data_IF_894448567328
#
_entry.id   IF_894448567328
#
_cell.length_a   1.000
_cell.length_b   1.000
_cell.length_c   1.000
_cell.angle_alpha   90.00
_cell.angle_beta   90.00
_cell.angle_gamma   90.00
#
_symmetry.space_group_name_H-M   'P 1'
#
loop_
_entity.id
_entity.type
_entity.pdbx_description
1 polymer ?
#
# COMPACT_ATOMS: atom_id res chain seq x y z
N UNK A 1 0.04 2.73 8.20
CA UNK A 1 1.10 2.25 7.95
C UNK A 1 0.61 1.14 8.50
N UNK A 2 -0.25 0.24 8.98
CA UNK A 2 -0.57 -0.91 9.33
C UNK A 2 -0.47 -2.06 8.14
N UNK A 3 -0.80 -1.77 6.61
CA UNK A 3 -1.04 -2.33 5.72
C UNK A 3 0.11 -2.98 5.27
N UNK A 4 1.20 -2.13 5.05
CA UNK A 4 2.77 -2.64 5.09
C UNK A 4 3.40 -4.04 5.97
N UNK A 5 2.62 -3.61 7.14
CA UNK A 5 3.22 -4.86 8.60
C UNK A 5 2.79 -5.87 8.36
N UNK A 6 1.54 -6.27 7.81
CA UNK A 6 0.87 -7.58 7.57
C UNK A 6 1.46 -8.21 6.27
N UNK A 7 1.59 -7.49 4.58
CA UNK A 7 1.52 -7.83 3.98
C UNK A 7 3.52 -8.02 3.54
N UNK A 8 4.19 -7.62 4.36
CA UNK A 8 5.40 -7.90 4.71
C UNK A 8 5.67 -9.44 5.52
N UNK A 9 5.35 -9.51 6.48
CA UNK A 9 4.58 -10.61 7.39
C UNK A 9 4.46 -11.92 6.02
N UNK A 10 3.69 -11.79 5.66
CA UNK A 10 2.93 -13.03 4.30
C UNK A 10 4.16 -13.18 3.58
N UNK A 11 4.84 -11.98 3.05
CA UNK A 11 5.83 -12.14 1.71
C UNK A 11 7.07 -12.85 2.26
N UNK A 12 6.99 -12.14 3.39
CA UNK A 12 8.41 -13.07 4.15
C UNK A 12 8.27 -14.49 4.22
N UNK A 13 6.98 -15.09 4.85
CA UNK A 13 6.98 -16.31 4.86
C UNK A 13 6.62 -17.34 3.77
N UNK A 14 6.30 -16.26 2.89
CA UNK A 14 6.56 -16.84 1.25
C UNK A 14 7.99 -17.46 0.51
N UNK A 15 8.46 -16.09 0.81
CA UNK A 15 10.36 -16.29 0.38
C UNK A 15 11.04 -17.70 1.24
N UNK A 16 10.51 -17.28 2.62
CA UNK A 16 11.00 -18.43 3.61
C UNK A 16 10.55 -19.97 2.92
N UNK A 17 9.54 -20.19 2.46
CA UNK A 17 8.69 -21.10 2.65
C UNK A 17 9.77 -21.67 1.05
N UNK A 18 9.47 -20.86 0.16
CA UNK A 18 10.45 -21.24 -1.09
C UNK A 18 11.40 -21.24 -0.88
N UNK A 19 12.30 -20.85 -0.07
CA UNK A 19 13.56 -21.08 -0.29
C UNK A 19 14.39 -22.75 0.84
N UNK A 20 12.98 -23.06 1.67
CA UNK A 20 12.95 -24.14 2.37
C UNK A 20 12.38 -25.59 1.05
N UNK A 21 11.88 -25.28 -0.01
CA UNK A 21 11.23 -25.99 -0.80
C UNK A 21 12.13 -26.27 -2.28
N UNK A 22 12.98 -25.00 -2.50
CA UNK A 22 13.68 -25.07 -3.65
C UNK A 22 15.14 -25.67 -2.96
N UNK A 23 15.55 -25.62 -1.94
CA UNK A 23 16.90 -25.74 -0.90
C UNK A 23 17.67 -24.54 -2.18
N UNK A 24 17.42 -23.50 -1.73
CA UNK A 24 18.15 -22.27 -2.40
C UNK A 24 18.72 -21.56 -1.34
N UNK A 25 20.06 -21.02 -1.74
CA UNK A 25 20.84 -20.56 -0.82
C UNK A 25 20.24 -19.05 0.06
N UNK A 26 19.70 -17.98 -1.42
CA UNK A 26 18.81 -16.52 -1.00
C UNK A 26 17.35 -16.59 -2.18
N UNK A 27 16.79 -15.85 -1.63
CA UNK A 27 15.98 -15.35 -2.32
C UNK A 27 15.41 -14.25 -1.96
N UNK A 28 14.63 -13.28 -3.11
CA UNK A 28 14.29 -11.59 -2.83
C UNK A 28 12.88 -11.60 -3.67
N UNK A 29 11.84 -11.21 -3.11
CA UNK A 29 11.17 -10.48 -3.99
C UNK A 29 11.49 -8.87 -4.06
N UNK A 30 11.22 -8.58 -5.40
CA UNK A 30 11.48 -7.29 -5.42
C UNK A 30 10.28 -6.52 -6.02
N UNK A 31 9.90 -5.10 -5.96
CA UNK A 31 8.63 -4.86 -6.54
C UNK A 31 8.71 -3.75 -7.02
N UNK A 32 8.67 -3.11 -8.19
CA UNK A 32 8.21 -2.25 -8.95
C UNK A 32 7.11 -0.55 -8.02
N UNK A 33 7.72 0.46 -7.69
CA UNK A 33 7.83 1.76 -7.49
C UNK A 33 7.55 2.68 -8.82
N UNK A 34 6.27 2.93 -9.05
CA UNK A 34 6.39 3.87 -10.14
C UNK A 34 6.50 5.30 -10.12
N UNK A 35 7.73 5.44 -10.10
CA UNK A 35 8.47 7.59 -9.73
C UNK A 35 7.17 8.47 -10.00
N UNK A 36 6.34 9.10 -9.79
CA UNK A 36 5.39 9.74 -10.13
C UNK A 36 5.87 11.14 -10.57
N UNK A 37 7.26 11.28 -10.94
CA UNK A 37 7.85 12.69 -11.38
C UNK A 37 8.34 12.34 -13.09
N UNK A 38 8.74 10.65 -13.14
CA UNK A 38 9.57 10.22 -14.28
C UNK A 38 9.09 9.23 -14.66
N UNK A 39 8.09 8.62 -15.86
CA UNK A 39 7.58 7.88 -16.41
C UNK A 39 8.28 6.89 -16.82
N UNK A 40 9.77 7.21 -16.80
CA UNK A 40 10.48 6.25 -17.18
C UNK A 40 11.27 5.24 -16.41
N UNK A 41 11.60 5.52 -15.50
CA UNK A 41 12.06 5.33 -14.09
C UNK A 41 12.09 4.52 -13.45
N UNK A 42 12.02 2.90 -13.13
CA UNK A 42 11.17 2.15 -11.95
C UNK A 42 11.94 2.37 -11.43
N UNK A 43 11.58 2.67 -9.76
CA UNK A 43 12.52 2.50 -8.50
C UNK A 43 11.96 1.28 -8.32
N UNK A 44 13.60 0.09 -7.43
CA UNK A 44 12.87 -1.19 -7.11
C UNK A 44 13.11 -0.90 -5.84
N UNK A 45 12.33 -1.54 -4.75
CA UNK A 45 12.10 -1.42 -3.61
C UNK A 45 11.93 -3.33 -2.89
N UNK A 46 12.91 -3.99 -2.38
CA UNK A 46 12.92 -4.72 -1.57
C UNK A 46 11.85 -5.40 -0.97
N UNK A 47 10.92 -5.88 -1.28
CA UNK A 47 10.02 -6.03 -0.06
C UNK A 47 10.12 -7.14 0.87
N UNK A 48 10.83 -8.27 0.24
CA UNK A 48 11.11 -9.64 1.44
C UNK A 48 12.42 -9.98 0.99
N UNK A 49 13.39 -10.79 1.50
CA UNK A 49 14.03 -11.67 1.31
C UNK A 49 14.51 -12.72 2.43
N UNK A 50 15.20 -13.65 1.91
CA UNK A 50 16.27 -14.66 2.64
C UNK A 50 17.65 -14.59 2.64
N UNK A 51 18.59 -14.34 3.59
CA UNK A 51 19.83 -14.56 3.06
C UNK A 51 20.49 -13.86 2.06
N UNK A 52 20.18 -12.85 2.31
CA UNK A 52 20.63 -11.58 1.49
C UNK A 52 21.29 -10.40 2.64
N UNK A 53 22.56 -10.49 2.50
CA UNK A 53 23.57 -9.10 3.33
C UNK A 53 22.84 -7.98 2.93
N UNK A 54 22.74 -7.09 4.34
CA UNK A 54 22.07 -5.58 4.17
C UNK A 54 22.54 -5.00 3.14
N UNK A 55 23.67 -5.13 2.46
CA UNK A 55 24.83 -4.33 1.33
C UNK A 55 24.10 -4.43 0.11
N UNK A 56 24.10 -5.75 -0.26
CA UNK A 56 23.09 -6.45 -1.30
C UNK A 56 21.80 -6.06 -1.62
N UNK A 57 21.00 -6.26 -0.72
CA UNK A 57 19.68 -5.25 -0.26
C UNK A 57 19.45 -4.12 -0.92
N UNK A 58 20.07 -3.13 -0.37
CA UNK A 58 20.56 -1.43 -0.26
C UNK A 58 20.78 -1.51 -2.30
N UNK A 59 22.14 -2.02 -2.68
CA UNK A 59 22.22 -2.05 -4.17
C UNK A 59 20.68 -2.39 -4.95
N UNK A 60 19.96 -3.87 -4.73
CA UNK A 60 19.32 -4.08 -5.11
C UNK A 60 17.88 -2.87 -5.49
N UNK A 61 18.24 -2.08 -4.54
CA UNK A 61 17.17 -0.80 -4.51
C UNK A 61 17.60 0.73 -5.43
N UNK A 62 18.72 0.76 -5.18
CA UNK A 62 19.53 1.84 -6.08
C UNK A 62 19.84 2.07 -7.76
N UNK A 63 20.01 0.43 -7.75
CA UNK A 63 20.68 0.13 -9.29
C UNK A 63 19.41 -0.01 -10.33
N UNK A 64 19.34 0.54 -11.53
CA UNK A 64 19.21 0.38 -12.37
C UNK A 64 19.65 -1.16 -13.03
N UNK A 65 19.00 -2.16 -12.41
CA UNK A 65 19.85 -3.56 -12.50
C UNK A 65 19.31 -3.94 -13.67
N UNK A 66 20.04 -4.25 -15.06
CA UNK A 66 19.86 -4.29 -16.14
C UNK A 66 19.06 -5.79 -16.13
N UNK A 67 19.62 -6.72 -15.51
CA UNK A 67 18.74 -7.85 -15.18
C UNK A 67 17.37 -7.87 -14.80
N UNK A 68 17.21 -7.37 -13.52
CA UNK A 68 15.42 -7.21 -13.25
C UNK A 68 15.00 -6.20 -14.00
N UNK A 69 15.38 -5.46 -14.65
CA UNK A 69 14.80 -4.96 -15.84
C UNK A 69 14.17 -5.33 -17.09
N UNK A 70 15.13 -6.33 -17.41
CA UNK A 70 15.09 -7.17 -18.33
C UNK A 70 14.27 -8.23 -17.89
N UNK A 71 13.71 -9.04 -17.04
CA UNK A 71 13.16 -9.83 -16.76
C UNK A 71 11.24 -9.14 -16.48
N UNK A 72 11.25 -7.65 -15.93
CA UNK A 72 9.79 -7.08 -16.19
C UNK A 72 10.07 -6.96 -17.58
N UNK A 73 10.49 -6.08 -18.22
CA UNK A 73 10.15 -5.67 -20.14
C UNK A 73 10.13 -6.82 -20.60
N UNK A 74 10.59 -7.60 -20.88
CA UNK A 74 10.47 -8.72 -21.27
C UNK A 74 9.10 -9.97 -20.62
N UNK A 75 9.13 -9.63 -19.85
CA UNK A 75 7.86 -10.62 -19.09
C UNK A 75 8.22 -12.26 -19.24
N UNK A 76 9.54 -12.55 -18.87
CA UNK A 76 9.94 -14.12 -19.49
C UNK A 76 10.84 -14.15 -17.90
N UNK A 77 11.26 -15.37 -17.26
CA UNK A 77 12.16 -15.48 -16.62
C UNK A 77 13.12 -15.51 -17.48
N UNK A 78 14.74 -15.14 -16.67
CA UNK A 78 16.20 -14.90 -16.79
C UNK A 78 17.10 -15.75 -15.70
N UNK A 79 17.85 -17.02 -16.39
CA UNK A 79 17.94 -17.66 -15.51
C UNK A 79 19.49 -17.76 -15.88
N UNK A 80 20.33 -17.31 -15.06
CA UNK A 80 21.65 -17.97 -15.27
C UNK A 80 22.45 -19.07 -14.80
N UNK A 81 22.28 -20.02 -15.11
CA UNK A 81 23.28 -21.17 -14.64
C UNK A 81 24.70 -21.19 -13.97
N UNK A 82 25.77 -20.38 -14.46
CA UNK A 82 26.72 -20.08 -14.11
C UNK A 82 26.96 -18.63 -13.79
N UNK A 83 27.64 -17.79 -13.49
CA UNK A 83 28.56 -16.84 -13.74
C UNK A 83 29.93 -16.92 -13.83
N UNK A 84 30.43 -16.67 -14.74
CA UNK A 84 31.66 -16.51 -14.93
C UNK A 84 32.89 -15.46 -14.71
N UNK A 85 33.58 -15.95 -14.37
CA UNK A 85 34.95 -14.81 -13.73
C UNK A 85 35.27 -13.75 -14.73
N UNK A 86 35.19 -13.73 -16.09
CA UNK A 86 35.54 -13.07 -16.75
C UNK A 86 34.46 -11.66 -17.37
N UNK A 87 32.61 -12.08 -16.66
CA UNK A 87 31.78 -10.92 -17.09
C UNK A 87 32.03 -9.56 -16.40
N UNK A 88 31.94 -8.90 -17.07
CA UNK A 88 32.29 -7.14 -16.35
C UNK A 88 30.68 -6.46 -16.16
N UNK A 89 29.98 -6.88 -16.57
CA UNK A 89 28.58 -6.44 -16.06
C UNK A 89 28.26 -6.16 -14.66
N UNK A 90 27.66 -5.17 -14.01
CA UNK A 90 28.42 -4.52 -13.19
C UNK A 90 27.09 -5.29 -12.07
N UNK A 91 26.36 -5.91 -12.64
CA UNK A 91 25.23 -6.95 -11.75
C UNK A 91 25.77 -8.04 -11.74
N UNK A 92 26.69 -8.43 -12.22
CA UNK A 92 27.49 -10.23 -12.21
C UNK A 92 28.35 -9.82 -11.44
N UNK A 93 29.22 -8.52 -10.93
CA UNK A 93 30.46 -8.20 -10.25
C UNK A 93 29.76 -8.30 -8.82
N UNK A 94 28.48 -8.03 -8.85
CA UNK A 94 28.19 -7.84 -7.72
C UNK A 94 27.54 -8.90 -7.01
N UNK A 95 26.26 -9.30 -7.96
CA UNK A 95 26.70 -11.03 -7.78
C UNK A 95 27.60 -11.96 -7.07
N UNK A 96 28.56 -12.04 -7.45
CA UNK A 96 29.77 -12.77 -7.35
C UNK A 96 30.41 -12.14 -5.82
N UNK A 97 30.20 -10.46 -5.86
CA UNK A 97 30.66 -10.04 -4.54
C UNK A 97 30.26 -10.87 -3.47
N UNK A 98 28.85 -10.92 -3.27
CA UNK A 98 27.63 -11.42 -2.59
C UNK A 98 27.84 -13.21 -2.45
N UNK A 99 28.53 -13.46 -3.13
CA UNK A 99 28.67 -15.07 -3.10
C UNK A 99 28.16 -16.22 -3.76
N UNK A 100 27.15 -15.41 -4.83
CA UNK A 100 26.34 -16.36 -5.34
C UNK A 100 27.35 -16.32 -7.02
N UNK A 101 27.23 -18.15 -7.44
CA UNK A 101 27.34 -18.04 -9.03
C UNK A 101 26.31 -18.64 -9.75
N UNK A 102 25.12 -18.38 -9.24
CA UNK A 102 23.78 -18.49 -10.27
C UNK A 102 22.68 -17.77 -9.61
N UNK A 103 21.85 -16.86 -10.79
CA UNK A 103 20.77 -16.45 -10.41
C UNK A 103 19.32 -17.04 -11.09
N UNK A 104 18.47 -16.68 -10.75
CA UNK A 104 16.68 -16.59 -11.38
C UNK A 104 15.96 -16.02 -11.54
N UNK A 105 15.49 -15.03 -11.86
CA UNK A 105 14.41 -13.74 -12.00
C UNK A 105 12.87 -14.60 -12.68
N UNK A 106 11.81 -14.47 -11.94
CA UNK A 106 10.76 -14.79 -12.58
C UNK A 106 9.60 -13.59 -12.55
N UNK A 107 9.03 -12.40 -13.69
CA UNK A 107 8.49 -11.52 -13.58
C UNK A 107 7.05 -12.01 -12.65
N UNK A 108 6.46 -11.08 -11.84
CA UNK A 108 5.75 -11.19 -10.89
C UNK A 108 4.50 -10.05 -11.77
N UNK A 109 2.97 -10.97 -12.25
CA UNK A 109 2.64 -10.54 -13.20
C UNK A 109 0.91 -10.43 -12.85
N UNK A 110 0.46 -9.16 -13.17
CA UNK A 110 -0.71 -9.08 -12.90
C UNK A 110 -2.02 -9.27 -13.70
N UNK A 111 -3.30 -9.30 -13.33
CA UNK A 111 -3.84 -9.28 -14.47
C UNK A 111 -3.44 -8.09 -16.14
N UNK A 112 -3.75 -8.55 -16.69
CA UNK A 112 -3.60 -7.58 -18.22
C UNK A 112 -1.81 -7.41 -18.37
N UNK A 113 -1.07 -8.43 -17.86
CA UNK A 113 0.20 -8.81 -18.47
C UNK A 113 1.14 -7.74 -18.04
N UNK A 114 0.84 -7.07 -16.95
CA UNK A 114 2.01 -5.68 -16.64
C UNK A 114 2.86 -6.69 -15.24
N UNK A 115 3.91 -6.45 -15.39
CA UNK A 115 4.95 -6.68 -14.19
C UNK A 115 4.99 -5.89 -13.30
N UNK A 116 4.68 -6.08 -12.07
CA UNK A 116 4.85 -5.34 -10.96
C UNK A 116 5.81 -5.54 -10.53
N UNK A 117 7.20 -6.44 -10.34
CA UNK A 117 8.02 -6.85 -9.39
C UNK A 117 8.45 -8.26 -10.17
N UNK A 118 9.44 -8.56 -9.29
CA UNK A 118 10.55 -9.81 -9.88
C UNK A 118 10.80 -10.65 -8.43
N UNK A 119 10.65 -12.12 -8.42
CA UNK A 119 10.92 -13.17 -7.63
C UNK A 119 12.79 -13.61 -7.97
N UNK A 120 13.30 -13.35 -7.37
CA UNK A 120 14.62 -13.62 -7.36
C UNK A 120 15.02 -14.81 -6.64
N UNK A 121 15.96 -15.93 -7.12
CA UNK A 121 16.68 -16.94 -6.47
C UNK A 121 18.20 -16.78 -6.82
N UNK A 122 19.13 -16.81 -5.79
CA UNK A 122 20.03 -17.45 -6.29
C UNK A 122 20.96 -18.51 -5.30
N UNK A 123 21.77 -19.32 -6.07
CA UNK A 123 22.47 -19.96 -5.26
C UNK A 123 24.27 -19.60 -5.62
N UNK A 124 24.95 -20.51 -4.21
CA UNK A 124 26.81 -20.47 -4.04
C UNK A 124 27.13 -21.02 -4.90
N UNK A 125 26.82 -22.07 -5.48
CA UNK A 125 26.85 -22.74 -6.81
C UNK A 125 26.21 -22.64 -8.01
N UNK A 126 26.97 -23.25 -9.01
CA UNK A 126 26.51 -23.21 -10.26
C UNK A 126 24.97 -23.88 -10.12
N UNK A 127 23.98 -23.36 -11.07
CA UNK A 127 22.49 -24.45 -10.91
C UNK A 127 21.90 -23.88 -12.16
N UNK A 128 21.43 -25.48 -12.49
CA UNK A 128 20.41 -25.29 -13.63
C UNK A 128 19.30 -25.73 -12.74
N UNK A 129 18.24 -25.10 -13.53
CA UNK A 129 16.78 -25.13 -12.96
C UNK A 129 16.07 -26.10 -13.95
N UNK A 130 15.26 -27.03 -13.11
CA UNK A 130 14.50 -27.74 -14.50
C UNK A 130 13.16 -27.16 -14.55
N UNK A 131 12.81 -27.88 -15.73
CA UNK A 131 11.25 -27.43 -15.90
C UNK A 131 10.27 -27.57 -14.74
N UNK A 132 10.33 -28.26 -13.49
CA UNK A 132 9.21 -28.49 -12.47
C UNK A 132 9.35 -27.14 -11.90
N UNK A 133 10.71 -26.84 -11.79
CA UNK A 133 11.05 -25.68 -10.45
C UNK A 133 11.08 -24.32 -11.08
N UNK A 134 11.14 -24.17 -12.59
CA UNK A 134 10.56 -22.87 -12.72
C UNK A 134 9.02 -23.07 -13.19
N UNK A 135 8.15 -23.78 -13.49
CA UNK A 135 7.06 -24.15 -13.38
C UNK A 135 6.51 -23.85 -11.75
N UNK A 136 7.46 -24.20 -11.00
CA UNK A 136 6.50 -24.08 -9.69
C UNK A 136 7.26 -22.87 -8.90
N UNK A 137 8.17 -21.62 -9.36
CA UNK A 137 8.75 -20.65 -9.10
C UNK A 137 7.33 -19.58 -9.79
N UNK A 138 7.07 -19.83 -10.85
CA UNK A 138 6.26 -19.14 -12.05
C UNK A 138 4.81 -19.88 -11.55
N UNK A 139 4.89 -20.34 -10.43
CA UNK A 139 3.16 -20.52 -9.80
C UNK A 139 3.44 -19.31 -8.31
N UNK A 140 4.40 -19.41 -8.09
CA UNK A 140 4.69 -18.52 -6.53
C UNK A 140 4.41 -16.97 -6.90
N UNK A 141 5.32 -16.57 -7.96
CA UNK A 141 5.30 -15.44 -8.81
C UNK A 141 3.59 -15.02 -8.75
N UNK A 142 2.67 -15.75 -9.37
CA UNK A 142 1.63 -15.73 -9.95
C UNK A 142 0.40 -15.24 -8.47
N UNK A 143 1.01 -15.87 -7.55
CA UNK A 143 0.53 -15.89 -6.52
C UNK A 143 0.67 -14.70 -5.28
N UNK A 144 2.02 -14.48 -5.30
CA UNK A 144 2.42 -13.04 -5.13
C UNK A 144 1.67 -11.79 -5.65
N UNK A 145 1.74 -12.20 -7.27
CA UNK A 145 0.99 -10.64 -7.43
C UNK A 145 -0.76 -10.73 -7.35
N UNK A 146 -1.37 -11.93 -6.86
CA UNK A 146 -2.48 -11.59 -6.70
C UNK A 146 -2.30 -11.21 -5.03
N UNK A 147 -1.44 -11.58 -4.04
CA UNK A 147 -1.53 -10.81 -2.69
C UNK A 147 -1.08 -9.71 -3.25
N UNK A 148 -0.21 -9.01 -3.72
CA UNK A 148 -0.10 -7.59 -3.80
C UNK A 148 -0.52 -6.62 -4.58
N UNK A 149 -1.60 -7.50 -5.60
CA UNK A 149 -2.69 -6.69 -6.42
C UNK A 149 -4.10 -6.24 -5.46
N UNK A 150 -4.77 -7.46 -4.41
CA UNK A 150 -5.39 -7.24 -3.86
C UNK A 150 -4.65 -5.70 -2.66
N UNK A 151 -3.96 -6.11 -2.35
CA UNK A 151 -3.49 -4.82 -1.31
C UNK A 151 -4.12 -3.65 -1.48
N UNK A 152 -3.34 -3.39 -3.25
CA UNK A 152 -3.48 -2.14 -3.88
C UNK A 152 -5.12 -1.27 -4.33
N UNK A 153 -5.84 -2.22 -4.64
CA UNK A 153 -6.85 -2.35 -4.39
C UNK A 153 -7.80 -1.89 -3.66
N UNK A 154 -7.51 -2.85 -2.51
CA UNK A 154 -7.67 -2.10 -0.68
C UNK A 154 -7.40 -1.14 -0.14
N UNK A 155 -6.62 -0.68 -0.82
CA UNK A 155 -5.54 0.66 -0.67
C UNK A 155 -6.52 1.67 -1.37
N UNK A 156 -6.52 1.39 -2.25
CA UNK A 156 -7.86 2.30 -3.30
C UNK A 156 -8.93 2.44 -2.74
N UNK A 157 -9.72 1.25 -2.84
CA UNK A 157 -10.98 1.67 -2.08
C UNK A 157 -11.53 2.38 -0.95
N UNK A 158 -10.06 2.04 0.32
CA UNK A 158 -9.97 3.26 1.32
C UNK A 158 -9.64 4.69 0.99
N UNK A 159 -8.95 5.30 -0.08
CA UNK A 159 -8.71 6.39 -0.73
C UNK A 159 -10.38 6.36 -0.82
N UNK A 160 -10.79 5.98 -2.01
CA UNK A 160 -11.92 6.25 -2.44
C UNK A 160 -12.80 6.80 -1.66
N UNK A 161 -12.92 5.83 -0.56
CA UNK A 161 -14.26 5.89 0.38
C UNK A 161 -13.96 7.24 1.42
N UNK A 162 -12.51 7.64 1.45
CA UNK A 162 -12.36 8.89 2.19
C UNK A 162 -12.95 10.06 1.05
N UNK A 163 -12.29 10.08 0.48
CA UNK A 163 -12.57 11.10 -0.55
C UNK A 163 -14.46 11.17 -0.89
N UNK A 164 -15.10 10.14 -1.11
CA UNK A 164 -16.47 10.34 -0.85
C UNK A 164 -16.94 10.95 0.40
N UNK A 165 -16.71 10.61 1.20
CA UNK A 165 -16.76 11.69 2.78
C UNK A 165 -16.31 12.63 2.61
N UNK A 166 -14.91 13.28 2.16
CA UNK A 166 -14.45 14.49 2.05
C UNK A 166 -15.76 15.90 1.11
N UNK A 167 -15.80 14.93 0.44
CA UNK A 167 -16.48 15.59 -1.04
C UNK A 167 -18.29 15.61 -0.32
N UNK A 168 -19.00 15.18 0.07
CA UNK A 168 -19.87 15.09 1.02
C UNK A 168 -20.19 16.14 2.33
N UNK A 169 -19.15 15.86 2.58
CA UNK A 169 -18.68 16.95 4.21
C UNK A 169 -18.93 18.65 3.52
N UNK A 170 -17.84 18.39 2.14
CA UNK A 170 -17.47 19.58 2.00
C UNK A 170 -18.98 20.30 1.15
N UNK A 171 -20.24 19.45 0.49
CA UNK A 171 -21.32 19.88 -0.04
C UNK A 171 -21.93 19.71 1.26
N UNK A 172 -22.04 19.59 2.39
CA UNK A 172 -22.68 20.31 3.62
C UNK A 172 -22.08 21.85 4.04
N UNK A 173 -21.05 21.65 4.10
CA UNK A 173 -19.94 23.27 4.18
C UNK A 173 -20.35 23.89 3.36
N UNK A 174 -20.88 23.52 2.46
CA UNK A 174 -21.10 24.86 1.01
C UNK A 174 -22.50 25.63 1.54
N UNK A 175 -23.50 24.64 2.52
CA UNK A 175 -24.62 25.42 2.78
C UNK A 175 -24.48 26.15 3.80
N UNK A 176 -23.27 26.06 4.77
CA UNK A 176 -23.01 26.72 5.90
C UNK A 176 -21.88 27.59 6.05
N UNK A 177 -21.28 28.53 5.17
CA UNK A 177 -20.30 29.33 4.87
C UNK A 177 -19.58 29.28 5.71
N UNK A 178 -19.97 29.72 7.12
CA UNK A 178 -18.75 30.00 7.98
C UNK A 178 -18.56 28.66 8.63
N UNK A 179 -18.40 27.41 7.91
CA UNK A 179 -17.95 26.27 8.35
C UNK A 179 -16.77 25.45 6.98
N UNK A 180 -16.55 26.33 6.00
CA UNK A 180 -15.66 25.65 4.72
C UNK A 180 -14.20 25.26 5.74
N UNK A 181 -14.06 23.87 5.46
CA UNK A 181 -13.14 23.40 5.93
C UNK A 181 -12.81 22.50 7.40
N UNK A 182 -14.06 23.91 8.00
CA UNK A 182 -13.82 23.44 9.47
C UNK A 182 -13.73 21.97 9.98
N UNK A 183 -14.43 21.21 9.27
CA UNK A 183 -14.56 19.73 9.54
C UNK A 183 -12.95 18.73 9.63
N UNK A 184 -12.50 19.31 7.98
CA UNK A 184 -11.13 18.59 8.00
C UNK A 184 -9.98 19.35 9.06
N UNK A 185 -10.23 20.67 9.63
CA UNK A 185 -8.95 21.18 10.79
C UNK A 185 -9.72 19.99 11.75
N UNK A 186 -10.93 19.96 12.11
CA UNK A 186 -11.14 19.05 13.58
C UNK A 186 -10.80 17.34 13.59
N UNK A 187 -10.75 17.22 12.07
CA UNK A 187 -10.85 15.43 11.83
C UNK A 187 -9.01 15.20 11.97
N UNK A 188 -8.09 16.70 11.37
CA UNK A 188 -6.53 16.54 11.43
C UNK A 188 -6.06 16.85 12.74
N UNK A 189 -7.00 17.56 13.47
CA UNK A 189 -6.57 18.07 15.19
C UNK A 189 -6.48 16.82 16.16
N UNK A 190 -8.01 15.98 15.85
CA UNK A 190 -8.18 14.72 16.30
C UNK A 190 -7.34 13.66 16.31
N UNK A 191 -7.03 13.72 14.95
CA UNK A 191 -5.80 12.80 14.83
C UNK A 191 -4.45 12.91 15.48
N UNK A 192 -3.78 14.41 15.08
CA UNK A 192 -2.43 14.07 15.95
C UNK A 192 -2.87 14.38 17.13
N UNK A 193 -4.14 14.76 17.45
CA UNK A 193 -3.85 14.45 19.12
C UNK A 193 -3.71 13.13 19.52
N UNK A 194 -4.72 12.51 19.14
CA UNK A 194 -4.55 10.85 19.23
C UNK A 194 -3.23 10.02 19.21
N UNK A 195 -2.57 10.70 17.89
CA UNK A 195 -1.68 9.99 17.48
C UNK A 195 -0.54 10.31 18.72
N UNK A 196 -0.26 11.40 19.30
CA UNK A 196 0.62 12.10 20.17
C UNK A 196 0.11 11.36 21.50
N UNK A 197 -1.11 10.78 21.91
CA UNK A 197 -1.47 10.67 22.72
C UNK A 197 -1.19 8.74 22.90
N UNK A 198 -0.83 8.35 21.99
CA UNK A 198 -0.68 6.85 21.54
C UNK A 198 -1.74 5.65 20.76
N UNK A 199 -2.17 6.43 20.22
CA UNK A 199 -4.22 5.41 19.84
C UNK A 199 -3.46 4.54 19.07
N UNK A 200 -4.38 3.48 19.23
CA UNK A 200 -3.54 2.59 17.24
C UNK A 200 -4.41 3.17 16.20
N UNK A 201 -3.94 2.71 14.71
CA UNK A 201 -4.32 3.14 14.10
C UNK A 201 -6.04 3.06 13.84
N UNK A 202 -6.22 1.99 14.08
CA UNK A 202 -8.16 2.06 14.26
C UNK A 202 -8.72 3.00 15.04
N UNK A 203 -8.19 3.55 15.80
CA UNK A 203 -8.62 4.27 16.93
C UNK A 203 -8.25 5.81 16.40
N UNK A 204 -7.50 6.09 15.90
CA UNK A 204 -7.07 6.96 14.92
C UNK A 204 -8.29 7.47 13.66
N UNK A 205 -8.22 6.33 12.79
CA UNK A 205 -9.15 6.21 11.32
C UNK A 205 -10.29 6.56 12.53
N UNK A 206 -11.04 6.16 13.37
CA UNK A 206 -12.37 6.65 13.90
C UNK A 206 -12.13 7.83 14.12
N UNK A 207 -11.58 8.42 14.93
CA UNK A 207 -11.19 10.07 15.52
C UNK A 207 -11.22 10.82 14.23
N UNK A 208 -10.70 10.22 13.30
CA UNK A 208 -10.29 10.86 11.87
C UNK A 208 -11.93 11.72 11.64
N UNK A 209 -12.73 10.14 11.30
CA UNK A 209 -14.00 10.09 11.13
C UNK A 209 -15.46 10.89 11.39
N UNK A 210 -15.06 10.60 12.93
CA UNK A 210 -15.66 11.83 14.09
C UNK A 210 -15.45 13.24 13.64
N UNK A 211 -14.33 13.45 13.36
CA UNK A 211 -14.13 14.85 13.34
C UNK A 211 -14.51 15.74 11.84
N UNK A 212 -14.29 14.07 10.66
CA UNK A 212 -15.22 14.81 9.75
C UNK A 212 -16.82 15.24 9.57
N UNK A 213 -17.56 14.02 10.28
CA UNK A 213 -19.07 13.73 10.10
C UNK A 213 -19.74 14.68 11.63
N UNK A 214 -18.95 14.76 12.38
CA UNK A 214 -19.57 15.48 13.91
C UNK A 214 -21.14 15.97 13.50
N UNK A 215 -20.94 17.05 12.41
CA UNK A 215 -21.51 17.73 11.88
C UNK A 215 -22.49 17.62 10.73
N UNK A 216 -22.62 16.39 10.06
CA UNK A 216 -23.00 16.18 9.20
C UNK A 216 -24.72 16.05 9.39
N UNK A 217 -25.36 15.90 10.17
CA UNK A 217 -26.48 16.57 10.69
C UNK A 217 -27.43 17.21 10.54
N UNK A 218 -26.62 18.29 10.05
CA UNK A 218 -26.94 19.81 9.74
C UNK A 218 -27.43 19.78 8.76
N UNK A 219 -27.48 18.63 7.50
CA UNK A 219 -28.03 18.27 6.20
C UNK A 219 -29.65 18.27 6.40
N UNK A 220 -30.05 18.13 7.37
CA UNK A 220 -31.47 18.06 8.32
C UNK A 220 -32.11 19.36 8.62
N UNK A 221 -31.26 20.59 8.97
CA UNK A 221 -31.30 21.90 9.24
C UNK A 221 -32.22 22.60 7.79
N UNK A 222 -33.44 23.15 8.15
CA UNK A 222 -33.83 24.15 6.75
C UNK A 222 -33.03 25.16 6.07
N UNK A 223 -32.25 25.26 5.19
CA UNK A 223 -31.23 26.34 4.43
C UNK A 223 -31.88 28.11 5.01
N UNK A 224 -33.58 28.22 5.26
CA UNK A 224 -33.70 29.50 5.63
C UNK A 224 -33.20 30.00 7.02
N UNK A 225 -33.02 28.69 8.04
CA UNK A 225 -32.22 28.07 8.94
C UNK A 225 -31.18 28.69 9.51
N UNK A 226 -30.48 27.62 8.47
CA UNK A 226 -29.34 27.88 8.74
C UNK A 226 -28.24 28.94 7.68
N UNK A 227 -28.93 29.32 6.72
CA UNK A 227 -28.27 30.44 6.34
C UNK A 227 -28.91 32.05 7.18
N UNK A 228 -29.40 32.54 8.03
CA UNK A 228 -29.88 33.35 8.48
C UNK A 228 -28.74 34.31 8.78
N UNK A 229 -28.74 35.79 8.34
CA UNK A 229 -28.23 36.79 8.96
C UNK A 229 -28.46 37.02 10.17
N UNK A 230 -29.71 37.24 10.32
CA UNK A 230 -30.47 37.82 11.70
C UNK A 230 -30.27 36.94 12.58
N UNK A 231 -30.54 37.38 13.77
CA UNK A 231 -30.44 36.36 15.15
C UNK A 231 -31.31 35.18 15.00
N UNK A 232 -31.23 34.28 15.71
CA UNK A 232 -32.10 33.21 15.44
C UNK A 232 -33.10 33.54 16.64
N UNK A 233 -34.27 32.98 16.31
CA UNK A 233 -35.30 32.60 16.95
C UNK A 233 -34.64 31.48 18.39
N UNK A 234 -35.61 31.14 19.24
CA UNK A 234 -35.36 30.18 20.40
C UNK A 234 -36.00 28.64 19.75
N UNK A 235 -37.11 28.86 19.20
CA UNK A 235 -37.81 27.71 18.06
C UNK A 235 -36.52 27.42 17.22
N UNK A 236 -36.31 28.32 16.51
CA UNK A 236 -34.92 27.86 15.20
C UNK A 236 -33.95 27.47 15.68
N UNK A 237 -33.16 27.73 17.07
CA UNK A 237 -32.37 26.87 18.27
C UNK A 237 -32.37 25.56 18.47
N UNK A 238 -33.54 25.69 18.42
CA UNK A 238 -34.19 24.09 19.12
C UNK A 238 -34.30 23.14 17.62
N UNK A 239 -34.10 23.64 16.50
CA UNK A 239 -33.91 22.85 15.15
C UNK A 239 -32.62 22.57 15.24
N UNK A 240 -31.52 23.68 14.82
CA UNK A 240 -30.07 23.60 14.70
C UNK A 240 -29.47 22.45 16.07
N UNK A 241 -29.51 22.54 17.44
CA UNK A 241 -29.29 21.80 18.25
C UNK A 241 -29.76 20.43 18.47
N UNK A 242 -30.61 20.40 17.41
CA UNK A 242 -31.39 18.60 16.83
C UNK A 242 -29.83 17.98 15.84
N UNK A 243 -28.87 18.68 15.00
CA UNK A 243 -28.02 18.18 13.99
C UNK A 243 -27.20 17.07 14.94
N UNK A 244 -27.02 17.12 16.16
CA UNK A 244 -25.78 15.96 16.71
C UNK A 244 -26.90 14.68 16.26
N UNK A 245 -27.90 14.75 16.89
CA UNK A 245 -28.67 13.51 16.82
C UNK A 245 -28.81 13.26 15.57
N UNK A 246 -29.20 14.07 14.15
CA UNK A 246 -29.22 13.91 13.27
C UNK A 246 -28.13 13.35 12.23
N UNK A 247 -26.52 13.41 12.64
CA UNK A 247 -25.63 13.27 12.81
C UNK A 247 -25.35 11.35 13.25
N UNK A 248 -25.77 11.41 14.59
CA UNK A 248 -25.54 9.92 14.82
C UNK A 248 -26.78 9.01 13.95
N UNK A 249 -27.72 9.39 13.41
CA UNK A 249 -28.65 8.48 12.67
C UNK A 249 -28.73 7.98 11.18
N UNK A 250 -27.91 9.31 10.96
CA UNK A 250 -27.35 9.16 9.32
C UNK A 250 -25.76 7.80 9.40
N UNK A 251 -25.31 8.15 10.87
CA UNK A 251 -23.45 7.59 11.16
C UNK A 251 -23.91 6.02 11.38
N UNK A 252 -25.17 5.93 12.21
CA UNK A 252 -25.22 4.07 13.00
C UNK A 252 -25.54 3.12 11.84
N UNK A 253 -25.79 3.27 10.64
CA UNK A 253 -25.85 2.69 9.55
C UNK A 253 -24.36 1.39 9.44
N UNK A 254 -23.34 2.50 9.29
CA UNK A 254 -21.78 2.36 8.70
C UNK A 254 -21.54 1.64 9.49
N UNK A 255 -21.14 0.31 9.21
CA UNK A 255 -20.66 -0.22 10.59
C UNK A 255 -19.17 -0.27 10.82
N UNK A 256 -18.29 0.11 9.91
CA UNK A 256 -17.22 0.59 9.47
C UNK A 256 -16.48 1.04 10.83
N UNK A 257 -17.78 2.40 11.38
CA UNK A 257 -17.28 3.63 12.35
C UNK A 257 -18.03 3.20 13.57
N UNK A 258 -18.50 1.92 13.71
CA UNK A 258 -18.91 1.40 14.99
C UNK A 258 -18.34 1.60 15.86
N UNK A 259 -17.95 2.18 17.76
CA UNK A 259 -17.49 2.15 18.15
C UNK A 259 -16.49 0.99 19.09
N UNK A 260 -14.76 0.82 19.54
CA UNK A 260 -14.49 0.05 19.27
C UNK A 260 -15.05 -0.18 21.45
N UNK A 261 -15.22 -1.51 21.36
CA UNK A 261 -15.85 -2.48 22.67
C UNK A 261 -14.44 -2.48 23.16
#
# INVERSE_FOLDING_TARGET
MLSNLSHKGILNAIVDKLNATLNTDAAAVLTVKKNKKNNHSHTLCTFASHNLSKKFQHYLQTSSNGFVSSVIDNRKPLIISKIDDGEEEDFLKTLRSEGFASYMGAPILIKGGNAIGVLTLYSKSPRQYTKREIEFINAMSSQIAIALDRTKLIEKIQEMSFESVRTLVEAIEIRDPYTRGHSMQVAYLAYTIGSAMGFNERELTLMEFAGLLHDVGKIAVPETILQKEDTLTTKEWDIIRKHPLHSVRIIEPVQSLKPIH
#
